data_IF_551163097548
#
_entry.id   IF_551163097548
#
_cell.length_a   1.000
_cell.length_b   1.000
_cell.length_c   1.000
_cell.angle_alpha   90.00
_cell.angle_beta   90.00
_cell.angle_gamma   90.00
#
_symmetry.space_group_name_H-M   'P 1'
#
loop_
_entity.id
_entity.type
_entity.pdbx_description
1 polymer ?
#
# COMPACT_ATOMS: atom_id res chain seq x y z
N UNK A 1 -22.45 41.30 71.40
CA UNK A 1 -23.40 40.13 71.77
C UNK A 1 -22.60 39.13 71.61
N UNK A 2 -21.89 38.54 72.65
CA UNK A 2 -21.83 37.38 72.89
C UNK A 2 -20.59 36.69 71.94
N UNK A 3 -19.68 36.28 72.34
CA UNK A 3 -19.00 35.59 73.76
C UNK A 3 -17.91 34.48 73.50
N UNK A 4 -16.90 34.19 74.16
CA UNK A 4 -15.77 32.92 73.94
C UNK A 4 -15.25 32.12 73.46
N UNK A 5 -14.34 31.39 72.85
CA UNK A 5 -13.38 30.95 74.24
C UNK A 5 -12.01 30.97 73.54
N UNK A 6 -11.24 30.86 74.65
CA UNK A 6 -9.81 30.82 74.87
C UNK A 6 -9.30 29.37 74.87
N UNK A 7 -7.85 28.79 74.12
CA UNK A 7 -7.21 27.77 74.23
C UNK A 7 -5.98 27.50 73.55
N UNK A 8 -4.95 27.46 74.48
CA UNK A 8 -3.32 27.60 74.39
C UNK A 8 -2.96 25.92 74.23
N UNK A 9 -2.13 25.72 73.32
CA UNK A 9 -0.70 25.48 73.68
C UNK A 9 -0.25 24.49 72.43
N UNK A 10 1.03 24.91 72.47
CA UNK A 10 2.73 24.37 71.62
C UNK A 10 2.25 24.19 70.26
N UNK A 11 3.65 24.07 69.55
CA UNK A 11 5.09 24.00 69.78
C UNK A 11 5.75 23.81 68.73
N UNK A 12 6.52 24.51 67.49
CA UNK A 12 7.98 23.79 66.75
C UNK A 12 8.39 24.65 65.99
N UNK A 13 9.65 25.01 66.37
CA UNK A 13 10.27 25.79 65.42
C UNK A 13 11.38 25.32 64.69
N UNK A 14 11.41 24.96 63.23
CA UNK A 14 12.38 24.73 62.41
C UNK A 14 12.84 25.44 61.86
N UNK A 15 13.80 26.92 61.70
CA UNK A 15 14.47 27.42 60.38
C UNK A 15 15.05 26.73 60.27
N UNK A 16 15.65 26.78 58.63
CA UNK A 16 17.15 26.12 57.80
C UNK A 16 17.27 27.44 56.88
N UNK A 17 18.13 27.61 57.05
CA UNK A 17 19.10 28.44 56.03
C UNK A 17 20.05 27.87 55.07
N UNK A 18 19.65 28.22 53.49
CA UNK A 18 19.99 27.26 52.70
C UNK A 18 21.55 28.11 51.85
N UNK A 19 22.37 28.15 51.92
CA UNK A 19 23.11 28.93 51.15
C UNK A 19 23.42 29.04 49.72
N UNK A 20 23.10 29.65 49.11
CA UNK A 20 22.93 29.67 47.18
C UNK A 20 24.70 29.92 46.88
N UNK A 21 24.93 28.91 46.26
CA UNK A 21 26.57 28.87 45.30
C UNK A 21 26.35 29.04 44.08
N UNK A 22 26.62 30.12 43.40
CA UNK A 22 26.87 30.17 41.74
C UNK A 22 27.90 29.25 41.18
N UNK A 23 27.33 27.43 41.28
CA UNK A 23 28.29 27.08 40.22
C UNK A 23 27.48 27.39 38.85
N UNK A 24 29.01 27.72 38.19
CA UNK A 24 28.86 28.12 36.73
C UNK A 24 28.89 27.06 35.73
N UNK A 25 27.59 26.12 35.61
CA UNK A 25 27.63 24.84 34.76
C UNK A 25 28.00 25.13 33.19
N UNK A 26 28.88 24.61 32.94
CA UNK A 26 29.15 24.11 31.63
C UNK A 26 28.43 23.27 31.21
N UNK A 27 27.36 24.37 30.84
CA UNK A 27 26.34 23.14 29.66
C UNK A 27 26.96 22.34 28.57
N UNK A 28 27.00 21.26 28.77
CA UNK A 28 28.04 20.18 27.64
C UNK A 28 26.56 20.21 26.98
N UNK A 29 26.77 20.63 25.69
CA UNK A 29 25.72 20.36 24.38
C UNK A 29 25.19 18.69 24.19
N UNK A 30 23.79 18.62 24.61
CA UNK A 30 23.69 17.35 24.40
C UNK A 30 23.51 17.25 22.57
N UNK A 31 23.74 16.30 21.66
CA UNK A 31 24.30 16.15 20.57
C UNK A 31 22.86 16.93 19.58
N UNK A 32 23.17 17.80 18.61
CA UNK A 32 22.08 18.23 17.65
C UNK A 32 20.85 17.16 17.46
N UNK A 33 19.43 16.94 18.41
CA UNK A 33 18.75 16.38 18.02
C UNK A 33 18.25 16.17 16.35
N UNK A 34 18.22 15.13 15.56
CA UNK A 34 17.57 15.26 14.01
C UNK A 34 16.82 16.03 14.52
N UNK A 35 16.66 16.64 13.11
CA UNK A 35 15.48 17.15 12.89
C UNK A 35 14.05 16.49 12.79
N UNK A 36 12.85 17.09 13.75
CA UNK A 36 11.97 15.76 14.14
C UNK A 36 11.26 16.05 12.38
N UNK A 37 10.97 14.46 12.30
CA UNK A 37 10.56 13.88 10.81
C UNK A 37 11.51 13.87 9.56
N UNK A 38 12.81 14.04 9.83
CA UNK A 38 14.45 13.42 8.71
C UNK A 38 14.28 12.19 9.10
N UNK A 39 14.03 11.47 7.88
CA UNK A 39 14.99 9.76 7.68
C UNK A 39 16.31 10.18 7.10
N UNK A 40 17.17 9.23 7.03
CA UNK A 40 18.62 8.76 6.41
C UNK A 40 17.99 7.34 6.44
N UNK A 41 18.60 7.05 4.93
CA UNK A 41 18.41 5.47 4.14
C UNK A 41 19.55 5.60 3.42
N UNK A 42 20.95 4.65 3.72
CA UNK A 42 21.59 3.90 3.10
C UNK A 42 20.92 2.96 2.21
N UNK A 43 21.71 2.47 0.78
CA UNK A 43 21.61 1.84 -0.35
C UNK A 43 22.95 1.44 -0.71
N UNK A 44 23.47 0.68 -1.69
CA UNK A 44 23.90 0.08 -2.84
C UNK A 44 23.63 -0.30 -4.13
N UNK A 45 23.88 0.73 -4.81
CA UNK A 45 23.46 0.54 -6.58
C UNK A 45 24.53 0.05 -6.99
N UNK A 46 23.96 -1.10 -7.67
CA UNK A 46 24.63 -2.09 -8.96
C UNK A 46 24.02 -2.10 -9.61
N UNK A 47 23.59 -1.71 -10.74
CA UNK A 47 23.18 -2.01 -12.11
C UNK A 47 24.39 -2.33 -13.20
N UNK A 48 26.17 -2.33 -12.57
CA UNK A 48 26.81 -3.60 -13.63
C UNK A 48 26.33 -4.92 -13.33
N UNK A 49 25.77 -5.20 -12.39
CA UNK A 49 25.49 -6.92 -12.40
C UNK A 49 24.27 -6.68 -12.05
N UNK A 50 23.02 -6.01 -12.82
CA UNK A 50 22.14 -6.17 -12.37
C UNK A 50 21.21 -7.39 -11.75
N UNK A 51 20.40 -6.85 -10.10
CA UNK A 51 19.33 -7.38 -10.09
C UNK A 51 18.02 -6.46 -9.11
N UNK A 52 16.90 -7.04 -9.86
CA UNK A 52 16.00 -5.63 -9.93
C UNK A 52 15.30 -5.71 -8.43
N UNK A 53 15.41 -7.21 -7.86
CA UNK A 53 14.61 -6.98 -6.29
C UNK A 53 15.96 -6.57 -5.30
N UNK A 54 16.87 -6.19 -5.17
CA UNK A 54 18.09 -6.00 -4.43
C UNK A 54 18.21 -4.30 -4.93
N UNK A 55 18.01 -4.09 -5.89
CA UNK A 55 18.27 -2.36 -6.69
C UNK A 55 17.46 -1.49 -5.56
N UNK A 56 18.47 -0.80 -4.89
CA UNK A 56 17.28 0.45 -4.71
C UNK A 56 16.11 1.28 -5.13
N UNK A 57 15.28 1.11 -4.65
CA UNK A 57 13.94 1.84 -5.19
C UNK A 57 13.25 2.24 -4.12
N UNK A 58 12.80 3.48 -4.12
CA UNK A 58 12.47 4.35 -5.34
C UNK A 58 14.49 4.75 -6.06
N UNK A 59 14.56 5.13 -6.92
CA UNK A 59 15.38 6.09 -7.98
C UNK A 59 15.31 7.10 -8.55
N UNK A 60 16.37 7.52 -9.50
CA UNK A 60 15.94 8.37 -10.34
C UNK A 60 14.57 8.24 -11.09
N UNK A 61 13.92 9.42 -11.61
CA UNK A 61 12.37 9.11 -11.95
C UNK A 61 11.26 9.14 -10.95
N UNK A 62 11.19 8.41 -10.13
CA UNK A 62 10.21 7.93 -9.13
C UNK A 62 9.62 9.14 -8.67
N UNK A 63 8.06 8.92 -8.53
CA UNK A 63 7.56 10.21 -7.76
C UNK A 63 7.99 10.82 -6.71
N UNK A 64 8.38 12.18 -6.50
CA UNK A 64 8.43 12.72 -5.48
C UNK A 64 10.38 12.79 -5.19
N UNK A 65 11.24 12.37 -5.77
CA UNK A 65 12.37 11.97 -5.83
C UNK A 65 13.08 13.12 -6.45
N UNK A 66 14.13 13.54 -5.84
CA UNK A 66 15.24 14.73 -6.33
C UNK A 66 16.41 13.73 -6.37
N UNK A 67 16.94 13.71 -7.69
CA UNK A 67 17.95 12.72 -7.43
C UNK A 67 19.56 13.58 -8.07
N UNK A 68 20.27 13.58 -7.41
CA UNK A 68 21.49 14.25 -7.17
C UNK A 68 23.05 13.15 -7.34
N UNK A 69 22.64 12.65 -8.86
CA UNK A 69 23.42 11.44 -9.08
C UNK A 69 24.24 11.91 -10.47
N UNK A 70 24.34 10.66 -11.71
CA UNK A 70 24.76 9.93 -12.40
C UNK A 70 23.64 10.86 -13.92
N UNK A 71 23.99 11.94 -14.58
CA UNK A 71 23.08 12.32 -15.36
C UNK A 71 23.75 12.52 -17.57
N UNK A 72 23.43 12.04 -17.71
CA UNK A 72 22.25 11.33 -18.36
C UNK A 72 22.14 10.23 -18.19
N UNK A 73 21.11 9.47 -17.32
CA UNK A 73 20.53 8.40 -16.76
C UNK A 73 20.91 7.02 -17.72
N UNK A 74 20.53 7.51 -18.90
CA UNK A 74 21.24 6.56 -19.88
C UNK A 74 22.26 5.79 -20.34
N UNK A 75 23.29 6.89 -19.86
CA UNK A 75 24.70 6.34 -19.77
C UNK A 75 24.55 5.82 -18.38
N UNK A 76 24.23 5.62 -17.20
CA UNK A 76 24.64 5.35 -16.05
C UNK A 76 25.00 4.54 -16.10
N UNK A 77 26.15 3.80 -15.29
CA UNK A 77 25.88 2.39 -15.02
C UNK A 77 26.55 2.15 -13.13
N UNK A 78 26.03 2.28 -12.63
CA UNK A 78 25.99 2.25 -11.26
C UNK A 78 27.27 1.26 -10.58
N UNK A 79 27.50 1.39 -9.55
CA UNK A 79 28.07 0.26 -8.90
C UNK A 79 28.87 1.51 -7.61
N UNK A 80 28.01 1.83 -6.51
CA UNK A 80 28.10 3.06 -5.84
C UNK A 80 27.02 2.79 -4.55
N UNK A 81 27.95 3.45 -3.44
CA UNK A 81 26.92 3.50 -2.59
C UNK A 81 26.04 5.34 -2.83
N UNK A 82 24.95 4.71 -1.90
CA UNK A 82 23.58 6.24 -1.96
C UNK A 82 23.22 6.51 -0.53
N UNK A 83 23.23 7.54 -0.89
CA UNK A 83 22.43 8.40 0.69
C UNK A 83 20.70 8.56 0.01
N UNK A 84 19.82 8.23 0.89
CA UNK A 84 18.52 8.99 0.56
C UNK A 84 18.10 9.60 1.87
N UNK A 85 18.00 10.94 1.69
CA UNK A 85 17.20 11.88 2.47
C UNK A 85 15.66 11.88 2.49
N UNK A 86 14.92 11.60 3.61
CA UNK A 86 13.28 11.57 3.58
C UNK A 86 12.95 12.97 4.47
N UNK A 87 11.81 13.70 3.58
CA UNK A 87 11.13 14.64 4.88
C UNK A 87 9.96 14.68 4.92
N UNK A 88 9.58 14.21 6.15
CA UNK A 88 8.27 14.21 6.78
C UNK A 88 8.13 15.31 7.71
N UNK A 89 8.73 16.36 7.63
CA UNK A 89 8.92 17.22 8.44
C UNK A 89 7.39 18.36 7.93
N UNK A 90 6.98 18.93 8.72
CA UNK A 90 6.34 19.99 8.83
C UNK A 90 6.37 20.86 7.43
N UNK A 91 7.50 21.11 6.97
CA UNK A 91 8.40 22.45 6.35
C UNK A 91 9.25 22.00 5.29
N UNK A 92 9.55 22.73 4.06
CA UNK A 92 10.48 22.28 3.47
C UNK A 92 11.82 22.41 4.04
N UNK A 93 12.82 21.22 3.41
CA UNK A 93 14.06 21.37 4.10
C UNK A 93 15.10 22.42 3.36
N UNK A 94 16.32 22.67 3.44
CA UNK A 94 17.54 22.98 2.65
C UNK A 94 18.32 21.42 3.25
N UNK A 95 18.11 20.25 2.21
CA UNK A 95 19.73 19.80 2.69
C UNK A 95 21.35 20.58 1.76
N UNK A 96 21.95 21.28 2.37
CA UNK A 96 22.82 21.92 1.99
C UNK A 96 24.23 20.91 1.56
N UNK A 97 24.46 19.98 2.15
CA UNK A 97 25.76 19.39 2.01
C UNK A 97 25.12 17.64 2.27
N UNK A 98 25.66 16.53 1.89
CA UNK A 98 26.02 15.21 2.24
C UNK A 98 27.68 14.88 1.98
N UNK A 99 28.45 14.63 3.06
CA UNK A 99 29.41 13.86 2.80
C UNK A 99 29.33 12.30 2.96
N UNK A 100 29.80 11.26 2.49
CA UNK A 100 30.01 9.88 3.00
C UNK A 100 31.95 9.81 3.27
N UNK A 101 31.95 9.15 4.30
CA UNK A 101 33.42 9.04 4.96
C UNK A 101 33.13 7.24 4.85
N UNK A 102 34.06 6.34 4.21
CA UNK A 102 34.80 5.71 4.20
C UNK A 102 36.00 5.41 4.53
N UNK A 103 36.62 4.69 6.23
CA UNK A 103 38.66 5.62 6.44
C UNK A 103 38.55 6.74 6.11
N UNK A 104 39.84 6.50 5.47
CA UNK A 104 40.34 8.18 5.22
C UNK A 104 39.58 8.81 4.11
N UNK A 105 38.59 8.24 3.23
CA UNK A 105 37.82 8.90 2.00
C UNK A 105 36.63 9.64 2.48
N UNK A 106 36.45 10.74 1.16
CA UNK A 106 35.46 11.27 1.74
C UNK A 106 34.70 11.79 0.49
N UNK A 107 33.57 11.01 0.44
CA UNK A 107 33.02 11.76 -0.98
C UNK A 107 31.66 12.76 -0.81
N UNK A 108 32.20 13.66 -1.32
CA UNK A 108 31.19 14.88 -1.07
C UNK A 108 30.85 15.68 -2.15
N UNK A 109 29.80 17.23 -2.07
CA UNK A 109 30.01 17.90 -3.43
C UNK A 109 28.79 18.28 -4.43
N UNK A 110 27.83 16.95 -4.04
CA UNK A 110 26.36 17.11 -3.97
C UNK A 110 25.81 18.63 -4.13
N UNK A 111 25.21 19.16 -4.70
CA UNK A 111 24.34 20.70 -5.12
C UNK A 111 23.61 20.63 -3.65
N UNK A 112 23.78 21.72 -2.68
CA UNK A 112 22.48 22.05 -2.31
C UNK A 112 21.02 22.39 -2.54
N UNK A 113 20.20 21.00 -1.87
CA UNK A 113 19.08 21.04 -2.84
C UNK A 113 17.94 21.19 -1.29
N UNK A 114 16.65 21.71 -2.27
CA UNK A 114 15.86 22.23 -1.48
C UNK A 114 15.03 21.04 -1.32
N UNK A 115 14.54 20.14 -0.15
CA UNK A 115 13.41 19.19 -0.32
C UNK A 115 12.36 19.52 -0.13
N UNK A 116 10.96 19.51 -0.93
CA UNK A 116 9.98 19.48 -0.02
C UNK A 116 9.24 18.98 0.83
N UNK A 117 7.83 19.03 1.83
CA UNK A 117 7.25 18.29 2.59
C UNK A 117 6.95 16.79 1.69
N UNK A 118 7.43 15.46 2.17
CA UNK A 118 6.70 14.47 1.39
C UNK A 118 7.61 14.17 0.16
N UNK A 119 8.66 14.78 0.09
CA UNK A 119 9.67 14.16 -1.12
C UNK A 119 11.19 14.09 -0.53
N UNK A 120 11.65 13.25 -1.64
CA UNK A 120 13.53 12.49 -1.04
C UNK A 120 14.22 13.23 -1.78
N UNK A 121 15.49 13.34 -0.95
CA UNK A 121 17.10 13.73 -1.90
C UNK A 121 17.76 12.45 -2.28
N UNK A 122 18.19 12.05 -3.47
CA UNK A 122 18.79 10.53 -3.58
C UNK A 122 20.55 11.42 -3.81
N UNK A 123 21.45 10.85 -3.33
CA UNK A 123 23.07 11.59 -3.81
C UNK A 123 23.51 9.75 -3.83
N UNK A 124 24.12 9.63 -5.02
CA UNK A 124 25.26 8.94 -5.76
C UNK A 124 26.38 8.56 -6.46
N UNK A 125 26.88 8.35 -6.92
CA UNK A 125 27.93 8.74 -8.02
C UNK A 125 27.23 9.68 -9.21
N UNK A 126 27.92 10.68 -9.40
CA UNK A 126 27.98 11.50 -10.72
C UNK A 126 28.16 10.89 -11.91
N UNK A 127 29.24 10.19 -11.78
CA UNK A 127 30.28 9.70 -13.47
C UNK A 127 29.44 8.59 -14.05
N UNK A 128 29.63 8.81 -15.27
CA UNK A 128 28.68 7.59 -15.87
C UNK A 128 29.16 6.31 -15.92
N UNK A 129 30.24 5.88 -15.46
CA UNK A 129 31.19 4.72 -15.59
C UNK A 129 31.89 4.76 -14.54
N UNK A 130 31.93 3.28 -13.95
CA UNK A 130 32.19 2.60 -12.68
C UNK A 130 33.66 3.09 -12.38
N UNK A 131 33.33 3.37 -10.89
CA UNK A 131 35.55 3.44 -10.93
C UNK A 131 35.48 3.82 -9.44
N UNK A 132 36.72 3.38 -8.94
CA UNK A 132 37.31 3.10 -7.64
C UNK A 132 38.25 4.51 -7.26
N UNK A 133 38.20 4.93 -6.13
CA UNK A 133 38.56 6.05 -5.58
C UNK A 133 38.34 6.67 -4.57
N UNK A 134 39.16 7.65 -3.65
CA UNK A 134 38.87 7.71 -2.33
C UNK A 134 38.45 9.38 -1.59
N UNK A 135 38.06 10.43 -2.84
CA UNK A 135 37.79 11.38 -3.08
C UNK A 135 36.92 11.58 -4.47
N UNK A 136 35.05 12.26 -3.96
CA UNK A 136 34.38 11.94 -4.81
C UNK A 136 33.26 13.46 -4.94
N UNK A 137 32.70 13.30 -4.97
CA UNK A 137 31.76 12.65 -5.76
C UNK A 137 32.18 11.55 -6.86
N UNK A 138 33.04 12.20 -7.71
CA UNK A 138 33.60 11.18 -8.71
C UNK A 138 34.71 11.03 -8.56
N UNK A 139 35.31 9.67 -8.66
CA UNK A 139 34.92 8.21 -8.62
C UNK A 139 34.04 7.99 -7.12
N UNK A 140 33.30 7.04 -7.09
CA UNK A 140 32.76 6.74 -6.03
C UNK A 140 31.96 5.30 -6.60
N UNK A 141 32.86 4.43 -6.02
CA UNK A 141 32.79 2.97 -5.89
C UNK A 141 33.25 2.79 -4.30
N UNK A 142 32.27 2.73 -3.04
CA UNK A 142 32.45 2.72 -1.76
C UNK A 142 32.62 1.38 -0.79
N UNK A 143 32.20 0.14 -1.31
CA UNK A 143 32.99 -1.19 -1.69
C UNK A 143 34.46 -1.17 -1.65
N UNK A 144 35.16 -0.75 -2.93
CA UNK A 144 36.22 -0.91 -3.05
C UNK A 144 37.54 0.01 -1.94
N UNK A 145 36.59 0.70 -0.85
CA UNK A 145 37.36 1.57 -0.16
C UNK A 145 38.00 0.50 1.22
N UNK A 146 39.28 0.11 1.33
CA UNK A 146 39.65 -0.43 2.26
C UNK A 146 40.43 0.79 3.35
N UNK A 147 41.24 0.28 4.25
CA UNK A 147 41.97 0.91 5.47
C UNK A 147 42.76 1.74 4.96
N UNK A 148 42.96 3.22 5.33
CA UNK A 148 43.23 4.73 5.10
C UNK A 148 43.48 4.45 3.30
N UNK A 149 42.39 4.19 2.62
CA UNK A 149 42.10 4.63 1.51
C UNK A 149 42.49 3.53 0.46
N UNK A 150 43.34 2.70 1.09
CA UNK A 150 43.57 1.24 0.07
C UNK A 150 42.65 0.90 -0.31
N UNK A 151 42.88 0.93 -2.14
CA UNK A 151 41.62 -0.28 -2.93
C UNK A 151 41.77 -1.61 -2.48
N UNK A 152 40.26 -2.14 -2.08
CA UNK A 152 40.58 -3.50 -1.71
C UNK A 152 39.37 -3.97 -2.84
N UNK A 153 39.37 -3.33 -4.30
CA UNK A 153 39.43 -3.98 -5.37
C UNK A 153 39.39 -5.82 -5.48
N UNK A 154 38.52 -6.28 -5.76
CA UNK A 154 38.69 -7.89 -5.61
C UNK A 154 38.99 -8.65 -4.69
N UNK A 155 38.92 -7.84 -3.24
CA UNK A 155 39.56 -8.44 -2.22
C UNK A 155 38.00 -9.37 -1.43
N UNK A 156 37.59 -10.65 -1.48
CA UNK A 156 36.75 -11.05 -0.86
C UNK A 156 36.76 -11.55 0.40
N UNK A 157 37.41 -10.50 1.26
CA UNK A 157 37.44 -10.96 2.61
C UNK A 157 36.98 -10.06 3.42
N UNK A 158 35.33 -9.77 4.23
CA UNK A 158 35.44 -8.60 4.87
C UNK A 158 35.93 -7.93 5.59
N UNK A 159 36.24 -6.54 5.77
CA UNK A 159 36.92 -5.55 6.71
C UNK A 159 36.09 -5.25 7.65
N UNK A 160 36.56 -4.49 8.62
CA UNK A 160 36.04 -4.01 9.56
C UNK A 160 35.72 -2.41 9.99
N UNK A 161 35.92 -1.66 9.13
CA UNK A 161 35.53 -0.45 8.34
C UNK A 161 33.68 -0.10 8.44
N UNK A 162 33.38 0.98 9.58
CA UNK A 162 32.10 0.72 9.43
C UNK A 162 32.31 2.80 8.52
N UNK A 163 31.44 2.91 7.48
CA UNK A 163 31.05 3.94 6.95
C UNK A 163 30.50 5.18 7.53
N UNK A 164 30.50 6.54 7.46
CA UNK A 164 29.82 7.83 8.05
C UNK A 164 29.15 8.36 6.93
N UNK A 165 28.19 9.23 7.72
CA UNK A 165 27.52 10.33 6.71
C UNK A 165 27.27 10.99 7.40
N UNK A 166 27.76 12.06 6.76
CA UNK A 166 27.51 13.66 7.33
C UNK A 166 26.53 14.19 6.93
N UNK A 167 25.11 14.65 7.42
CA UNK A 167 24.00 15.35 6.61
C UNK A 167 23.94 16.74 6.80
N UNK A 168 24.26 17.87 6.91
CA UNK A 168 23.78 19.19 6.77
C UNK A 168 22.64 19.71 6.19
N UNK A 169 21.80 19.91 7.13
CA UNK A 169 19.85 20.77 7.09
C UNK A 169 20.25 21.55 7.60
N UNK A 170 19.56 22.56 6.60
CA UNK A 170 19.53 24.27 7.32
C UNK A 170 20.60 24.90 7.96
N UNK A 171 21.63 24.46 7.75
CA UNK A 171 23.03 24.74 8.20
C UNK A 171 23.33 24.12 9.76
N UNK A 172 23.15 22.60 9.55
CA UNK A 172 23.22 22.17 11.11
C UNK A 172 22.99 20.65 10.49
N UNK A 173 24.67 20.22 11.11
CA UNK A 173 25.28 19.11 10.21
C UNK A 173 24.69 17.79 11.54
N UNK A 174 24.65 16.78 10.92
CA UNK A 174 24.29 15.60 12.45
C UNK A 174 25.03 14.15 11.38
N UNK A 175 25.96 14.06 12.01
CA UNK A 175 26.50 12.88 11.67
C UNK A 175 25.91 11.53 11.89
N UNK A 176 25.91 10.52 10.89
CA UNK A 176 25.45 9.28 11.04
C UNK A 176 26.49 8.32 10.74
N UNK A 177 26.52 6.83 11.90
CA UNK A 177 27.40 6.09 11.71
C UNK A 177 26.65 4.64 10.60
N UNK A 178 26.81 4.37 9.85
CA UNK A 178 26.86 2.77 9.04
C UNK A 178 26.99 2.33 9.53
N UNK A 179 26.74 1.47 10.74
CA UNK A 179 26.98 0.63 12.16
C UNK A 179 26.14 -0.53 10.53
N UNK A 180 25.27 -0.75 10.05
CA UNK A 180 25.37 -1.64 9.23
C UNK A 180 26.37 -2.06 7.98
N UNK A 181 27.17 -1.11 7.53
CA UNK A 181 28.14 -1.46 6.36
C UNK A 181 27.34 -1.79 5.20
N UNK A 182 26.07 -1.32 5.47
CA UNK A 182 25.79 -1.23 3.97
C UNK A 182 26.47 -0.47 3.07
N UNK A 183 27.09 0.98 3.23
CA UNK A 183 27.35 1.82 1.91
C UNK A 183 28.79 0.94 1.42
N UNK A 184 29.71 0.41 2.05
CA UNK A 184 30.25 -0.55 1.64
C UNK A 184 30.64 -2.03 1.57
N UNK A 185 29.15 -2.30 1.53
CA UNK A 185 29.08 -4.10 1.22
C UNK A 185 29.43 -4.97 1.91
N UNK A 186 29.07 -4.47 3.42
CA UNK A 186 30.17 -5.10 4.33
C UNK A 186 31.37 -5.23 4.78
N UNK A 187 31.94 -4.65 3.92
CA UNK A 187 33.52 -4.49 4.37
C UNK A 187 34.25 -5.03 3.13
N UNK A 188 33.50 -5.34 1.80
CA UNK A 188 34.36 -5.86 0.54
C UNK A 188 33.88 -5.84 -0.05
N UNK A 189 34.38 -5.61 -1.87
CA UNK A 189 33.68 -5.71 -2.99
C UNK A 189 33.37 -7.13 -3.39
N UNK A 190 31.55 -7.45 -3.11
CA UNK A 190 31.51 -8.00 -3.43
C UNK A 190 30.51 -8.86 -5.14
N UNK A 191 30.99 -7.56 -5.74
CA UNK A 191 30.82 -7.20 -6.99
C UNK A 191 31.74 -7.92 -8.00
N UNK A 192 33.33 -7.95 -7.15
CA UNK A 192 34.43 -9.01 -8.27
C UNK A 192 34.66 -10.24 -7.51
N UNK A 193 33.76 -10.38 -6.56
CA UNK A 193 33.69 -12.06 -6.19
C UNK A 193 32.41 -12.49 -6.58
N UNK A 194 31.89 -11.80 -7.81
CA UNK A 194 30.91 -12.57 -8.35
C UNK A 194 29.37 -12.40 -7.89
N UNK A 195 29.33 -11.43 -7.15
CA UNK A 195 27.71 -11.28 -6.75
C UNK A 195 27.27 -9.88 -7.11
N UNK A 196 25.84 -9.58 -7.14
CA UNK A 196 25.43 -8.84 -7.28
C UNK A 196 25.78 -7.63 -5.72
N UNK A 197 25.67 -6.67 -5.85
CA UNK A 197 26.43 -5.33 -4.58
C UNK A 197 25.20 -4.66 -4.47
N UNK A 198 24.00 -5.10 -4.74
CA UNK A 198 22.84 -4.45 -4.78
C UNK A 198 22.35 -4.61 -2.85
N UNK A 199 22.15 -3.43 -2.37
CA UNK A 199 21.49 -3.26 -0.67
C UNK A 199 20.57 -2.41 -1.03
N UNK A 200 18.81 -2.81 -0.77
CA UNK A 200 18.00 -1.84 -0.95
C UNK A 200 17.92 -1.02 0.52
N UNK A 201 17.56 0.33 0.15
CA UNK A 201 16.96 0.69 1.27
C UNK A 201 17.01 0.61 2.64
N UNK A 202 17.68 0.84 3.61
CA UNK A 202 17.92 0.51 4.87
C UNK A 202 18.02 2.00 5.90
N UNK A 203 17.56 1.84 6.99
CA UNK A 203 17.27 2.81 7.68
C UNK A 203 19.07 3.04 7.94
N UNK A 204 19.90 4.28 8.22
CA UNK A 204 21.14 4.02 8.42
C UNK A 204 21.40 3.78 9.79
N UNK A 205 22.77 3.18 9.91
CA UNK A 205 23.25 2.58 11.39
C UNK A 205 22.17 1.01 12.01
N UNK A 206 20.95 0.17 10.76
CA UNK A 206 21.00 -1.14 10.95
C UNK A 206 21.17 -1.86 9.68
N UNK A 207 21.03 -3.11 10.20
CA UNK A 207 22.01 -4.09 9.17
C UNK A 207 21.32 -4.25 7.85
N UNK A 208 21.44 -4.36 7.23
CA UNK A 208 21.42 -4.57 5.46
C UNK A 208 19.89 -4.99 5.28
N UNK A 209 19.16 -4.39 4.63
CA UNK A 209 17.64 -4.99 4.47
C UNK A 209 17.76 -5.69 2.96
N UNK A 210 18.69 -6.40 2.60
CA UNK A 210 18.46 -6.89 1.21
C UNK A 210 17.32 -7.83 0.69
N UNK A 211 16.98 -7.20 -0.75
CA UNK A 211 15.70 -7.79 -1.59
C UNK A 211 14.48 -6.54 -0.98
N UNK A 212 13.73 -6.93 -2.08
CA UNK A 212 12.23 -5.95 -2.00
C UNK A 212 11.02 -7.07 -1.83
N UNK A 213 10.03 -7.12 -1.92
CA UNK A 213 8.49 -7.51 -1.89
C UNK A 213 7.74 -6.46 -2.50
N UNK A 214 6.99 -6.83 -3.72
CA UNK A 214 5.32 -6.46 -3.83
C UNK A 214 4.54 -7.39 -4.09
N UNK A 215 3.56 -6.64 -2.92
CA UNK A 215 1.91 -7.97 -2.96
C UNK A 215 1.02 -6.86 -3.33
N UNK A 216 0.23 -7.52 -4.11
CA UNK A 216 -0.96 -7.39 -4.71
C UNK A 216 -2.49 -8.09 -3.58
N UNK A 217 -3.20 -6.80 -3.56
CA UNK A 217 -4.14 -7.29 -2.44
C UNK A 217 -5.36 -7.03 -2.47
N UNK A 218 -6.83 -7.30 -2.66
CA UNK A 218 -7.12 -8.20 -1.88
C UNK A 218 -6.84 -9.84 -2.64
N UNK A 219 -6.34 -10.89 -2.15
CA UNK A 219 -6.10 -12.02 -3.43
C UNK A 219 -7.80 -12.81 -4.62
N UNK A 220 -8.52 -12.03 -3.71
CA UNK A 220 -9.94 -12.09 -4.55
C UNK A 220 -10.59 -11.10 -4.00
N UNK A 221 -11.74 -10.63 -4.88
CA UNK A 221 -12.73 -9.70 -5.09
C UNK A 221 -13.96 -10.40 -5.69
N UNK A 222 -14.76 -9.98 -5.56
CA UNK A 222 -16.21 -9.91 -5.89
C UNK A 222 -17.51 -8.90 -6.00
N UNK A 223 -17.34 -8.51 -7.43
CA UNK A 223 -18.30 -7.03 -7.36
C UNK A 223 -19.31 -7.38 -8.51
N UNK A 224 -20.91 -6.66 -8.31
CA UNK A 224 -21.58 -6.19 -9.29
C UNK A 224 -20.88 -5.95 -10.79
N UNK A 225 -21.15 -5.90 -11.87
CA UNK A 225 -20.74 -5.13 -12.63
C UNK A 225 -21.10 -3.82 -12.72
N UNK A 226 -20.11 -2.46 -13.03
CA UNK A 226 -20.27 -1.55 -12.92
C UNK A 226 -19.70 -0.64 -11.40
N UNK A 227 -19.92 -2.07 -10.30
CA UNK A 227 -19.02 -1.11 -9.44
C UNK A 227 -17.92 -1.41 -9.44
N UNK A 228 -17.09 -0.69 -8.64
CA UNK A 228 -15.35 -0.31 -8.03
C UNK A 228 -14.76 -1.01 -7.43
N UNK A 229 -13.78 -2.02 -8.29
CA UNK A 229 -13.06 -2.69 -6.93
C UNK A 229 -11.80 -1.97 -6.97
N UNK A 230 -11.30 -2.28 -5.93
CA UNK A 230 -10.19 -1.34 -5.05
C UNK A 230 -8.89 -2.78 -5.14
N UNK A 231 -7.60 -2.32 -6.09
CA UNK A 231 -6.10 -3.12 -5.54
C UNK A 231 -5.32 -2.40 -5.28
N UNK A 232 -4.96 -2.85 -4.37
CA UNK A 232 -3.66 -2.40 -2.96
C UNK A 232 -2.46 -2.92 -3.64
N UNK A 233 -1.73 -2.38 -4.15
CA UNK A 233 0.32 -3.35 -4.02
C UNK A 233 0.88 -2.41 -2.84
N UNK A 234 1.36 -3.48 -1.92
CA UNK A 234 2.19 -3.21 -0.86
C UNK A 234 3.82 -3.68 -1.61
N UNK A 235 4.71 -2.71 -1.32
CA UNK A 235 5.43 -2.54 -1.63
C UNK A 235 7.07 -2.32 -0.26
N UNK A 236 7.39 -3.23 -0.08
CA UNK A 236 8.46 -3.21 1.04
C UNK A 236 9.62 -4.05 0.71
N UNK A 237 10.94 -3.44 1.00
CA UNK A 237 12.47 -3.54 1.23
C UNK A 237 12.05 -5.11 2.11
N UNK A 238 13.15 -6.03 1.85
CA UNK A 238 13.63 -7.22 2.78
C UNK A 238 13.47 -6.96 4.51
N UNK A 239 13.44 -6.28 5.07
CA UNK A 239 13.19 -6.01 6.42
C UNK A 239 11.55 -5.92 7.04
N UNK A 240 10.91 -5.61 5.83
CA UNK A 240 9.58 -5.35 5.67
C UNK A 240 9.06 -4.04 6.24
N UNK A 241 10.29 -2.71 6.11
CA UNK A 241 9.88 -1.24 5.66
C UNK A 241 9.43 -0.53 4.48
N UNK A 242 8.27 0.16 4.51
CA UNK A 242 8.04 0.08 3.53
C UNK A 242 8.82 1.16 2.82
N UNK A 243 8.66 1.00 1.27
CA UNK A 243 8.78 1.72 0.06
C UNK A 243 8.46 2.67 -0.53
N UNK A 244 8.52 4.21 0.24
CA UNK A 244 7.56 5.00 -0.62
C UNK A 244 7.95 5.65 -1.76
N UNK A 245 7.09 6.33 -2.30
CA UNK A 245 7.21 7.37 -3.54
C UNK A 245 7.57 6.29 -4.78
N UNK A 246 7.02 5.27 -4.94
CA UNK A 246 7.38 4.06 -6.05
C UNK A 246 6.25 4.28 -6.50
N UNK A 247 6.10 4.47 -8.22
CA UNK A 247 5.77 3.77 -9.08
C UNK A 247 4.97 2.26 -9.29
N UNK A 248 4.05 1.98 -9.29
CA UNK A 248 3.78 0.53 -9.70
C UNK A 248 2.33 0.37 -10.47
N UNK A 249 2.55 -0.20 -11.72
CA UNK A 249 2.29 -0.76 -12.44
C UNK A 249 1.48 -1.64 -12.40
N UNK A 250 -0.46 -1.33 -12.69
CA UNK A 250 -1.23 -2.08 -12.40
C UNK A 250 -2.04 -2.87 -14.41
N UNK A 251 -1.49 -4.39 -14.30
CA UNK A 251 -2.15 -4.71 -14.99
C UNK A 251 -3.26 -5.70 -15.21
N UNK A 252 -4.55 -5.66 -16.13
CA UNK A 252 -5.29 -7.04 -16.30
C UNK A 252 -4.77 -8.17 -17.38
N UNK A 253 -4.16 -9.23 -16.89
CA UNK A 253 -3.48 -10.14 -17.93
C UNK A 253 -5.01 -11.20 -18.44
N UNK A 254 -6.09 -11.48 -17.57
CA UNK A 254 -7.02 -11.70 -18.54
C UNK A 254 -8.37 -11.59 -17.63
N UNK A 255 -9.55 -12.25 -18.83
CA UNK A 255 -11.06 -11.71 -18.19
C UNK A 255 -11.67 -10.65 -19.04
N UNK A 256 -12.81 -10.33 -18.55
CA UNK A 256 -13.58 -9.23 -19.41
C UNK A 256 -12.63 -8.16 -19.59
N UNK A 257 -12.06 -7.47 -19.03
CA UNK A 257 -10.76 -6.18 -18.91
C UNK A 257 -9.43 -6.42 -18.77
N UNK A 258 -9.10 -7.71 -19.78
CA UNK A 258 -7.76 -7.96 -20.31
C UNK A 258 -7.40 -7.13 -21.31
N UNK A 259 -5.95 -6.89 -21.31
CA UNK A 259 -4.93 -5.18 -21.71
C UNK A 259 -5.51 -4.11 -20.98
N UNK A 260 -6.15 -4.12 -19.77
CA UNK A 260 -6.46 -2.63 -18.96
C UNK A 260 -5.75 -2.57 -18.25
N UNK A 261 -4.75 -1.60 -18.18
CA UNK A 261 -3.33 -0.88 -17.28
C UNK A 261 -4.42 0.06 -16.13
N UNK A 262 -3.60 0.38 -15.24
CA UNK A 262 -3.52 1.33 -14.23
C UNK A 262 -1.98 2.10 -13.55
N UNK A 263 -1.79 2.59 -12.92
CA UNK A 263 -0.57 3.18 -12.17
C UNK A 263 -1.00 3.94 -10.80
N UNK A 264 -0.29 3.47 -9.63
CA UNK A 264 -0.60 4.19 -8.82
C UNK A 264 0.87 3.91 -7.86
N UNK A 265 1.07 5.49 -7.36
CA UNK A 265 1.89 5.82 -6.05
C UNK A 265 2.25 5.47 -5.02
N UNK A 266 2.95 4.68 -4.73
CA UNK A 266 3.25 3.95 -2.92
C UNK A 266 3.17 5.29 -1.91
N UNK A 267 2.41 5.09 -1.31
CA UNK A 267 2.41 6.25 -0.09
C UNK A 267 3.69 5.96 1.22
N UNK A 268 3.37 6.73 1.84
CA UNK A 268 4.46 6.72 3.42
C UNK A 268 4.40 5.09 3.66
N UNK A 269 3.44 4.67 3.92
CA UNK A 269 3.25 2.91 4.14
C UNK A 269 3.28 1.94 2.84
N UNK A 270 4.25 2.70 1.78
CA UNK A 270 4.44 1.34 0.88
C UNK A 270 3.47 1.18 -0.24
N UNK A 271 2.46 1.81 -0.08
CA UNK A 271 0.95 0.87 -0.51
C UNK A 271 0.95 2.26 -1.85
N UNK A 272 0.41 1.28 -3.25
CA UNK A 272 -0.29 2.13 -3.98
C UNK A 272 -1.53 1.37 -4.23
N UNK A 273 -2.76 2.13 -4.65
CA UNK A 273 -3.53 1.78 -4.90
C UNK A 273 -4.69 2.02 -6.59
N UNK A 274 -4.73 1.09 -6.86
CA UNK A 274 -6.01 1.51 -8.30
C UNK A 274 -7.22 1.14 -8.20
N UNK A 275 -7.89 1.73 -8.82
CA UNK A 275 -9.42 1.70 -8.78
C UNK A 275 -9.96 1.35 -10.09
N UNK A 276 -10.72 0.54 -10.34
CA UNK A 276 -11.51 -0.51 -11.73
C UNK A 276 -12.91 -0.77 -11.15
N UNK A 277 -13.46 -0.58 -12.75
CA UNK A 277 -14.74 -1.47 -12.57
C UNK A 277 -14.97 -1.93 -13.84
N UNK A 278 -16.00 -3.42 -14.16
CA UNK A 278 -16.32 -3.92 -15.61
C UNK A 278 -17.76 -3.65 -15.86
N UNK A 279 -18.18 -3.73 -17.18
CA UNK A 279 -18.70 -3.78 -17.86
C UNK A 279 -19.41 -5.10 -18.01
N UNK A 280 -18.89 -5.87 -17.75
CA UNK A 280 -19.13 -7.04 -18.26
C UNK A 280 -19.14 -8.31 -17.41
N UNK A 281 -19.64 -9.32 -17.33
CA UNK A 281 -19.40 -10.32 -16.14
C UNK A 281 -18.25 -11.37 -16.67
N UNK A 282 -17.63 -11.68 -15.45
CA UNK A 282 -16.58 -12.48 -15.93
C UNK A 282 -15.25 -12.41 -14.57
N UNK A 283 -14.08 -13.14 -14.82
CA UNK A 283 -13.38 -13.05 -13.53
C UNK A 283 -11.98 -12.25 -13.88
N UNK A 284 -11.44 -11.27 -13.74
CA UNK A 284 -10.32 -10.84 -14.16
C UNK A 284 -9.18 -11.19 -13.30
N UNK A 285 -8.17 -11.17 -14.05
CA UNK A 285 -7.21 -11.41 -13.47
C UNK A 285 -5.67 -10.44 -13.24
N UNK A 286 -5.63 -9.37 -12.07
CA UNK A 286 -4.61 -8.70 -11.87
C UNK A 286 -2.82 -9.36 -11.51
N UNK A 287 -1.92 -8.37 -12.03
CA UNK A 287 -0.96 -8.31 -11.37
C UNK A 287 -0.03 -6.48 -11.42
N UNK A 288 0.43 -6.52 -10.28
CA UNK A 288 1.08 -5.25 -10.40
C UNK A 288 2.82 -5.32 -10.67
N UNK A 289 3.40 -4.74 -11.22
CA UNK A 289 4.83 -4.62 -11.78
C UNK A 289 5.25 -2.94 -11.08
N UNK A 290 6.56 -3.04 -10.73
CA UNK A 290 7.67 -1.96 -10.09
C UNK A 290 8.57 -2.32 -11.19
N UNK A 291 9.44 -1.08 -12.07
CA UNK A 291 10.27 -1.12 -12.71
C UNK A 291 11.24 -0.30 -12.18
N UNK A 292 12.74 -0.67 -11.87
CA UNK A 292 13.59 -0.02 -11.79
C UNK A 292 14.37 -0.13 -12.84
N UNK A 293 16.30 0.32 -12.89
CA UNK A 293 17.06 0.35 -13.63
C UNK A 293 17.83 -1.12 -13.88
N UNK A 294 17.43 -1.62 -12.82
CA UNK A 294 18.10 -3.60 -12.79
C UNK A 294 16.66 -4.38 -13.64
N UNK A 295 15.71 -3.99 -13.46
CA UNK A 295 14.47 -4.78 -14.32
C UNK A 295 13.13 -4.99 -13.79
N UNK A 296 12.47 -5.89 -13.62
CA UNK A 296 11.28 -5.58 -13.03
C UNK A 296 10.89 -6.85 -12.02
N UNK A 297 10.24 -6.02 -10.89
CA UNK A 297 9.38 -6.61 -10.14
C UNK A 297 8.40 -7.30 -9.91
N UNK A 298 7.49 -8.00 -9.50
CA UNK A 298 6.26 -8.47 -10.14
C UNK A 298 5.75 -8.90 -8.73
N UNK A 299 4.63 -8.52 -8.57
CA UNK A 299 3.11 -9.28 -7.53
C UNK A 299 3.21 -10.52 -7.77
N UNK A 300 2.26 -11.00 -6.56
CA UNK A 300 1.42 -12.52 -6.55
C UNK A 300 0.23 -11.96 -7.67
N UNK A 301 -0.76 -12.87 -8.59
CA UNK A 301 -1.76 -12.27 -9.15
C UNK A 301 -2.99 -12.46 -7.96
N UNK A 302 -4.16 -11.51 -8.19
CA UNK A 302 -5.53 -11.07 -7.54
C UNK A 302 -6.10 -11.57 -8.66
N UNK A 303 -7.54 -11.99 -7.97
CA UNK A 303 -9.00 -12.21 -9.16
C UNK A 303 -9.71 -11.18 -8.71
N UNK A 304 -10.86 -10.33 -9.70
CA UNK A 304 -12.01 -9.66 -9.47
C UNK A 304 -13.04 -10.36 -9.95
N UNK A 305 -14.05 -11.28 -9.70
CA UNK A 305 -15.32 -11.71 -10.43
C UNK A 305 -16.73 -10.63 -10.46
N UNK A 306 -16.86 -10.16 -11.78
CA UNK A 306 -17.75 -9.36 -11.93
C UNK A 306 -19.11 -10.46 -12.34
N UNK A 307 -20.14 -10.14 -11.69
CA UNK A 307 -21.33 -10.32 -12.12
C UNK A 307 -22.55 -9.67 -12.25
N UNK A 308 -23.74 -10.03 -12.72
CA UNK A 308 -24.44 -9.33 -13.90
C UNK A 308 -25.82 -9.57 -12.62
N UNK A 309 -26.79 -8.38 -12.12
CA UNK A 309 -27.99 -8.48 -11.98
C UNK A 309 -28.65 -8.68 -13.34
N UNK A 310 -30.26 -8.96 -13.20
CA UNK A 310 -30.86 -8.71 -13.95
C UNK A 310 -30.87 -7.18 -14.81
N UNK A 311 -31.03 -7.21 -16.17
CA UNK A 311 -31.01 -6.25 -16.67
C UNK A 311 -32.55 -4.97 -16.39
N UNK A 312 -32.46 -4.11 -15.44
CA UNK A 312 -33.76 -3.04 -15.12
C UNK A 312 -33.28 -2.36 -14.14
N UNK A 313 -32.05 -2.11 -13.35
CA UNK A 313 -31.99 -1.56 -12.07
C UNK A 313 -32.63 -2.13 -11.19
N UNK A 314 -32.93 -3.41 -10.65
CA UNK A 314 -33.45 -4.27 -9.54
C UNK A 314 -33.06 -5.71 -9.60
N UNK A 315 -33.69 -6.52 -8.95
CA UNK A 315 -33.19 -7.93 -8.55
C UNK A 315 -34.15 -8.58 -8.14
N UNK A 316 -34.12 -9.93 -8.51
CA UNK A 316 -34.60 -11.02 -8.31
C UNK A 316 -34.40 -11.25 -7.19
N UNK A 317 -35.54 -12.38 -6.05
CA UNK A 317 -35.27 -12.40 -4.99
C UNK A 317 -35.75 -14.06 -4.32
N UNK A 318 -35.38 -14.72 -3.30
CA UNK A 318 -35.86 -16.23 -3.25
C UNK A 318 -35.95 -15.69 -1.32
N UNK A 319 -36.51 -16.61 -0.91
CA UNK A 319 -36.43 -16.58 0.93
C UNK A 319 -35.21 -17.70 1.22
N UNK A 320 -35.09 -17.30 2.40
CA UNK A 320 -33.90 -17.54 2.89
C UNK A 320 -33.97 -18.89 3.34
N UNK A 321 -34.74 -19.64 3.07
CA UNK A 321 -34.65 -21.23 3.53
C UNK A 321 -34.60 -22.04 2.36
N UNK A 322 -35.15 -21.22 1.47
CA UNK A 322 -33.95 -21.59 -0.27
C UNK A 322 -32.62 -21.66 -0.35
N UNK A 323 -32.00 -20.43 0.51
CA UNK A 323 -30.73 -20.36 0.05
C UNK A 323 -30.12 -21.35 0.75
N UNK A 324 -29.50 -22.75 -0.14
CA UNK A 324 -28.65 -24.04 0.15
C UNK A 324 -27.84 -24.36 -1.34
N UNK A 325 -26.41 -24.25 -1.09
CA UNK A 325 -26.06 -24.58 -2.51
C UNK A 325 -26.05 -25.77 -3.65
N UNK A 326 -26.61 -24.90 -4.38
CA UNK A 326 -27.23 -26.41 -5.76
C UNK A 326 -28.57 -26.31 -5.37
N UNK A 327 -29.13 -25.88 -4.56
CA UNK A 327 -31.09 -26.29 -4.61
C UNK A 327 -30.97 -25.22 -5.53
N UNK A 328 -32.40 -25.76 -6.40
CA UNK A 328 -33.35 -25.52 -7.46
C UNK A 328 -34.18 -24.31 -6.84
N UNK A 329 -34.12 -23.11 -7.17
CA UNK A 329 -34.72 -22.02 -6.79
C UNK A 329 -35.67 -21.39 -7.60
N UNK A 330 -37.36 -20.86 -6.67
CA UNK A 330 -38.29 -19.92 -7.59
C UNK A 330 -38.20 -18.88 -7.74
N UNK A 331 -37.53 -18.20 -8.22
CA UNK A 331 -37.29 -16.47 -8.22
C UNK A 331 -38.14 -15.65 -8.72
N UNK A 332 -38.88 -16.00 -9.43
CA UNK A 332 -40.59 -15.48 -10.23
C UNK A 332 -41.40 -16.04 -10.48
N UNK A 333 -42.44 -15.34 -10.53
CA UNK A 333 -43.60 -15.73 -10.87
C UNK A 333 -45.36 -15.75 -9.97
N UNK A 334 -45.85 -15.74 -10.57
CA UNK A 334 -47.59 -15.66 -9.84
C UNK A 334 -47.32 -16.34 -8.42
N UNK A 335 -47.13 -17.29 -8.68
CA UNK A 335 -46.88 -18.29 -7.10
C UNK A 335 -45.18 -18.06 -6.18
N UNK A 336 -45.16 -17.45 -6.27
CA UNK A 336 -43.53 -16.97 -5.36
C UNK A 336 -43.51 -16.77 -4.09
N UNK A 337 -44.76 -16.39 -3.61
CA UNK A 337 -45.17 -16.49 -2.59
C UNK A 337 -45.49 -17.89 -1.45
N UNK A 338 -45.50 -18.77 -2.46
CA UNK A 338 -45.62 -20.27 -2.08
C UNK A 338 -44.45 -21.10 -2.30
N UNK A 339 -43.62 -20.86 -3.40
CA UNK A 339 -42.27 -21.49 -3.29
C UNK A 339 -41.50 -20.84 -2.30
N UNK A 340 -41.43 -19.62 -1.86
CA UNK A 340 -40.28 -19.42 -1.55
C UNK A 340 -40.80 -18.50 0.04
N UNK A 341 -40.12 -19.61 1.09
CA UNK A 341 -40.26 -19.46 2.33
C UNK A 341 -39.29 -19.02 2.92
N UNK A 342 -39.91 -18.36 4.10
CA UNK A 342 -39.03 -17.63 4.83
C UNK A 342 -39.00 -17.95 6.38
N UNK A 343 -37.82 -17.64 7.20
CA UNK A 343 -37.90 -17.79 8.76
C UNK A 343 -38.84 -16.88 9.55
N UNK A 344 -39.07 -15.44 9.18
CA UNK A 344 -39.46 -14.57 9.70
C UNK A 344 -40.93 -14.35 9.15
N UNK A 345 -41.44 -14.98 8.29
CA UNK A 345 -42.77 -14.39 7.64
C UNK A 345 -43.04 -15.06 6.57
N UNK A 346 -44.66 -14.95 5.97
CA UNK A 346 -44.85 -15.86 5.30
C UNK A 346 -44.97 -14.37 4.06
N UNK A 347 -44.46 -14.72 2.89
CA UNK A 347 -44.46 -13.92 1.56
C UNK A 347 -45.98 -12.95 1.16
N UNK A 348 -46.00 -11.95 1.47
CA UNK A 348 -47.44 -10.98 0.91
C UNK A 348 -47.81 -11.64 -0.39
N UNK A 349 -48.51 -12.11 -0.76
CA UNK A 349 -49.15 -12.97 -2.10
C UNK A 349 -48.98 -11.85 -3.32
N UNK A 350 -49.00 -10.60 -3.09
CA UNK A 350 -48.49 -9.89 -3.93
C UNK A 350 -47.40 -9.24 -4.68
N UNK A 351 -46.35 -9.58 -3.83
CA UNK A 351 -45.00 -10.11 -4.29
C UNK A 351 -44.43 -11.46 -5.53
N UNK A 352 -43.86 -10.87 -6.19
CA UNK A 352 -43.75 -12.07 -7.51
C UNK A 352 -42.18 -12.55 -7.56
N UNK A 353 -41.18 -11.76 -6.76
CA UNK A 353 -39.76 -12.00 -6.98
C UNK A 353 -38.92 -11.30 -7.29
N UNK A 354 -39.65 -9.50 -7.54
CA UNK A 354 -39.07 -8.64 -8.34
C UNK A 354 -38.88 -7.02 -7.83
N UNK A 355 -37.85 -7.19 -7.11
CA UNK A 355 -37.63 -5.01 -6.40
C UNK A 355 -36.99 -4.69 -7.55
N UNK A 356 -37.42 -3.48 -7.12
CA UNK A 356 -36.87 -2.28 -8.31
C UNK A 356 -36.55 -1.00 -7.57
N UNK A 357 -36.27 -1.15 -6.08
CA UNK A 357 -35.76 -0.02 -5.31
C UNK A 357 -34.22 0.14 -5.63
N UNK A 358 -33.48 -0.92 -5.51
CA UNK A 358 -32.10 -0.87 -5.32
C UNK A 358 -31.42 -1.29 -6.67
N UNK A 359 -31.07 0.19 -7.38
CA UNK A 359 -30.29 0.28 -8.78
C UNK A 359 -28.83 -0.85 -8.35
N UNK A 360 -28.48 -1.50 -7.31
CA UNK A 360 -26.95 -2.09 -6.96
C UNK A 360 -27.27 -2.77 -5.56
N UNK A 361 -28.06 -3.33 -5.06
CA UNK A 361 -28.69 -3.92 -4.10
C UNK A 361 -27.09 -4.43 -3.10
N UNK A 362 -27.30 -4.30 -1.93
CA UNK A 362 -25.90 -4.74 -1.38
C UNK A 362 -26.35 -6.10 0.29
N UNK A 363 -25.93 -6.64 0.07
CA UNK A 363 -25.91 -7.51 1.61
C UNK A 363 -25.91 -6.88 2.73
N UNK A 364 -26.84 -7.06 3.85
CA UNK A 364 -27.49 -5.95 4.67
C UNK A 364 -28.07 -4.69 4.49
N UNK A 365 -28.55 -4.50 3.28
CA UNK A 365 -29.72 -3.77 2.70
C UNK A 365 -30.86 -3.86 3.02
N UNK A 366 -32.09 -3.01 2.83
CA UNK A 366 -33.33 -3.30 2.43
C UNK A 366 -34.09 -2.74 1.25
N UNK A 367 -35.02 -3.50 0.92
CA UNK A 367 -35.37 -3.12 -0.72
C UNK A 367 -37.13 -2.61 -0.73
N UNK A 368 -37.52 -1.65 -1.62
CA UNK A 368 -38.73 -1.94 -1.63
C UNK A 368 -38.98 -2.04 -3.36
N UNK A 369 -40.69 -2.34 -3.87
CA UNK A 369 -40.90 -2.52 -4.64
C UNK A 369 -42.88 -2.36 -4.63
N UNK A 370 -43.27 -2.75 -6.01
CA UNK A 370 -44.43 -2.70 -5.79
C UNK A 370 -45.33 -3.85 -6.29
N UNK A 371 -46.60 -4.24 -5.74
CA UNK A 371 -47.20 -5.50 -5.85
C UNK A 371 -47.18 -5.94 -7.62
N UNK A 372 -47.51 -7.21 -7.83
CA UNK A 372 -47.48 -7.51 -9.30
C UNK A 372 -46.64 -7.63 -10.24
N UNK A 373 -47.05 -6.98 -11.57
CA UNK A 373 -45.86 -6.62 -12.12
C UNK A 373 -45.45 -5.08 -12.51
N UNK A 374 -46.43 -4.47 -11.33
CA UNK A 374 -46.11 -2.78 -11.15
C UNK A 374 -44.66 -2.58 -11.05
N UNK A 375 -43.74 -3.86 -10.86
CA UNK A 375 -42.13 -3.22 -10.62
C UNK A 375 -41.77 -2.98 -11.72
N UNK A 376 -42.27 -3.59 -13.04
CA UNK A 376 -41.39 -3.61 -14.38
C UNK A 376 -40.10 -4.63 -14.39
N UNK A 377 -40.50 -5.79 -14.35
CA UNK A 377 -39.26 -7.00 -14.33
C UNK A 377 -38.30 -6.89 -15.58
N UNK A 378 -37.57 -6.73 -15.54
CA UNK A 378 -36.55 -6.85 -16.86
C UNK A 378 -37.08 -7.79 -18.28
N UNK A 379 -36.91 -7.39 -19.13
CA UNK A 379 -37.25 -8.14 -20.34
C UNK A 379 -36.54 -9.40 -20.79
N UNK A 380 -35.92 -9.83 -20.67
CA UNK A 380 -34.41 -10.61 -20.05
C UNK A 380 -33.76 -10.64 -19.42
N UNK A 381 -33.44 -11.94 -18.93
CA UNK A 381 -32.67 -12.57 -17.82
C UNK A 381 -30.98 -13.53 -17.85
N UNK A 382 -29.88 -12.58 -17.79
CA UNK A 382 -28.68 -13.40 -18.03
C UNK A 382 -28.46 -14.48 -17.69
N UNK A 383 -27.82 -15.53 -18.84
CA UNK A 383 -27.97 -17.14 -18.44
C UNK A 383 -27.10 -17.41 -16.58
N UNK A 384 -26.86 -16.34 -16.18
CA UNK A 384 -26.10 -16.81 -14.58
C UNK A 384 -26.48 -15.54 -14.13
N UNK A 385 -27.00 -14.58 -12.83
CA UNK A 385 -27.35 -13.62 -12.96
C UNK A 385 -27.42 -13.46 -10.76
N UNK A 386 -27.41 -12.37 -10.19
CA UNK A 386 -27.26 -12.60 -8.55
C UNK A 386 -28.85 -11.92 -8.54
N UNK A 387 -29.22 -13.11 -7.24
CA UNK A 387 -30.71 -13.13 -6.94
C UNK A 387 -30.53 -12.75 -5.19
N UNK A 388 -31.33 -11.61 -4.99
CA UNK A 388 -31.21 -11.17 -3.23
C UNK A 388 -31.98 -12.11 -2.48
N UNK A 389 -31.25 -12.53 -1.00
CA UNK A 389 -32.14 -13.50 -0.38
C UNK A 389 -32.67 -12.62 0.38
N UNK A 390 -33.90 -13.08 1.13
CA UNK A 390 -34.56 -12.52 1.72
C UNK A 390 -35.40 -13.33 3.32
N UNK A 391 -35.03 -12.51 3.99
CA UNK A 391 -35.78 -13.52 5.86
C UNK A 391 -36.64 -12.46 5.92
N UNK A 392 -37.19 -12.27 5.20
CA UNK A 392 -38.44 -11.03 5.85
C UNK A 392 -39.17 -10.38 4.60
N UNK A 393 -39.96 -10.38 4.07
CA UNK A 393 -40.79 -9.43 3.31
C UNK A 393 -42.23 -8.52 3.95
N UNK A 394 -42.67 -7.48 3.57
CA UNK A 394 -44.04 -7.37 4.20
C UNK A 394 -44.47 -6.52 3.46
N UNK A 395 -45.95 -5.97 3.33
CA UNK A 395 -46.61 -5.17 2.60
C UNK A 395 -47.23 -4.12 3.28
N UNK A 396 -47.31 -3.06 3.05
CA UNK A 396 -48.59 -1.68 3.46
C UNK A 396 -48.71 -0.55 2.14
N UNK A 397 -49.68 -0.92 2.20
CA UNK A 397 -50.43 -0.34 1.51
C UNK A 397 -50.10 -0.69 -0.40
N UNK A 398 -49.95 -0.12 -1.08
CA UNK A 398 -49.00 -0.24 -2.90
C UNK A 398 -47.51 -0.69 -2.48
N UNK A 399 -47.07 -0.65 -1.62
CA UNK A 399 -45.56 -0.59 -1.48
C UNK A 399 -45.40 -2.05 -0.52
N UNK A 400 -44.23 -2.77 -1.46
CA UNK A 400 -43.82 -4.37 -0.49
C UNK A 400 -42.12 -3.85 -0.12
N UNK A 401 -41.96 -4.45 0.75
CA UNK A 401 -40.58 -3.99 1.76
C UNK A 401 -39.68 -5.39 1.99
N UNK A 402 -38.21 -5.60 1.80
CA UNK A 402 -37.85 -6.73 2.19
C UNK A 402 -36.12 -6.07 2.45
N UNK A 403 -35.44 -7.31 3.65
CA UNK A 403 -34.25 -6.92 3.76
C UNK A 403 -33.52 -8.25 2.53
N UNK A 404 -32.34 -7.83 2.81
CA UNK A 404 -31.03 -8.71 2.00
C UNK A 404 -29.90 -9.15 2.92
N UNK A 405 -30.13 -10.21 3.53
CA UNK A 405 -29.84 -11.51 4.00
C UNK A 405 -28.37 -11.91 3.63
N UNK A 406 -28.44 -12.30 2.25
CA UNK A 406 -27.45 -12.93 1.34
C UNK A 406 -27.80 -12.63 -0.25
N UNK A 407 -26.66 -12.98 -0.74
CA UNK A 407 -26.81 -12.36 -2.66
C UNK A 407 -26.16 -13.83 -3.08
N UNK A 408 -26.80 -14.86 -3.70
CA UNK A 408 -26.38 -15.75 -4.39
C UNK A 408 -26.58 -15.55 -6.02
N UNK A 409 -25.25 -16.26 -6.29
CA UNK A 409 -25.55 -16.28 -7.77
C UNK A 409 -26.14 -17.66 -8.46
N UNK A 410 -27.32 -17.40 -9.13
CA UNK A 410 -28.19 -18.37 -9.77
C UNK A 410 -28.11 -18.58 -11.19
N UNK A 411 -27.72 -19.83 -11.81
CA UNK A 411 -28.17 -20.08 -13.25
C UNK A 411 -29.57 -20.47 -13.62
N UNK A 412 -29.33 -19.40 -14.68
CA UNK A 412 -31.09 -19.38 -14.62
C UNK A 412 -31.01 -20.43 -15.84
N UNK A 413 -32.90 -21.02 -15.40
CA UNK A 413 -33.43 -22.26 -16.48
C UNK A 413 -33.74 -20.87 -17.49
N UNK A 414 -34.33 -22.21 -18.33
CA UNK A 414 -35.50 -21.33 -19.63
C UNK A 414 -36.50 -21.28 -19.20
N UNK A 415 -37.58 -20.25 -19.80
CA UNK A 415 -39.06 -19.79 -19.47
C UNK A 415 -39.36 -19.04 -18.73
N UNK A 416 -38.77 -17.97 -18.67
CA UNK A 416 -38.49 -16.67 -17.86
C UNK A 416 -39.56 -15.96 -19.30
N UNK A 417 -40.48 -15.17 -18.55
CA UNK A 417 -40.94 -14.13 -19.05
C UNK A 417 -41.10 -12.98 -17.93
N UNK A 418 -41.17 -11.40 -18.11
CA UNK A 418 -41.39 -10.05 -17.66
C UNK A 418 -42.80 -10.13 -17.65
N UNK A 419 -43.55 -11.06 -17.50
CA UNK A 419 -44.99 -11.28 -16.41
C UNK A 419 -45.00 -12.44 -15.87
N UNK A 420 -46.05 -12.33 -15.03
CA UNK A 420 -45.85 -13.52 -13.63
C UNK A 420 -46.60 -14.37 -14.02
N UNK A 421 -47.39 -14.77 -15.36
CA UNK A 421 -47.83 -16.03 -15.89
C UNK A 421 -46.76 -16.91 -16.51
N UNK A 422 -45.57 -16.65 -16.64
CA UNK A 422 -44.40 -17.45 -16.47
C UNK A 422 -43.51 -17.38 -15.22
N UNK A 423 -42.70 -18.30 -15.13
CA UNK A 423 -41.73 -18.58 -13.40
C UNK A 423 -40.73 -18.61 -14.17
N UNK A 424 -39.77 -18.11 -13.57
CA UNK A 424 -38.22 -17.85 -13.59
C UNK A 424 -37.91 -18.78 -12.94
N UNK A 425 -37.32 -20.06 -12.78
CA UNK A 425 -36.18 -21.14 -11.98
C UNK A 425 -35.16 -21.40 -12.53
N UNK A 426 -34.23 -21.52 -11.38
CA UNK A 426 -32.64 -21.92 -11.62
C UNK A 426 -31.85 -22.67 -10.44
N UNK A 427 -30.40 -22.92 -10.73
CA UNK A 427 -29.95 -23.49 -9.48
C UNK A 427 -28.96 -22.44 -8.87
N UNK A 428 -28.75 -22.61 -7.69
CA UNK A 428 -28.20 -21.55 -6.61
C UNK A 428 -26.56 -22.44 -7.32
N UNK A 429 -25.38 -21.81 -7.67
CA UNK A 429 -23.79 -22.04 -8.19
C UNK A 429 -23.06 -21.08 -7.10
N UNK A 430 -23.79 -20.23 -6.21
CA UNK A 430 -22.12 -19.85 -5.40
C UNK A 430 -23.10 -18.54 -4.74
N UNK A 431 -22.84 -18.58 -3.35
CA UNK A 431 -22.84 -17.45 -2.71
C UNK A 431 -21.64 -15.83 -2.62
N UNK A 432 -22.21 -14.73 -2.90
CA UNK A 432 -21.55 -13.51 -2.75
C UNK A 432 -21.52 -12.87 -1.45
N UNK A 433 -22.06 -12.83 -0.74
CA UNK A 433 -22.67 -12.17 0.97
C UNK A 433 -23.96 -12.86 1.21
#
# INVERSE_FOLDING_TARGET
MNSSSIGRSKLAIVAALGALVLGSAISNAAPVAASTGIEVYVGYADSLRADAINFPTPWVGSPNTIFDGCAPVTSCVYDAGAVRIVNNSSGPITVNAVAIHVSSCTFSGWPATVVPVGANLIVTQSDAVTSSGCFGPEPMDTSDVGKDGASIVGVCSPDTLQPAVDVTINGQTTNYTDTGRVLNTGGFDAGNCGLNESIQWTVIGTGPCNGSNLALTPKTQTWAIGMTATERAKFTNGCGQPLSDVLVHFAASSGPNAGRTGTGTTDANGVATYNYSSALAGTDTWRATVTNLAGDINSNTVTVTWWPFATGGGAFVIGDLEDSMNAQVYWWGAQWWKHDEMRNSLAPAAFKGYENGNLVPMCGQTWTTRPGNSAKPPTKVPGVMAVLVASHVTKKGAVISGDIVHIVLVQTNAGYAANPGHIGTGQIIGTIC
#
